data_IF_912274053013
#
_entry.id   IF_912274053013
#
_cell.length_a   1.000
_cell.length_b   1.000
_cell.length_c   1.000
_cell.angle_alpha   90.00
_cell.angle_beta   90.00
_cell.angle_gamma   90.00
#
_symmetry.space_group_name_H-M   'P 1'
#
loop_
_entity.id
_entity.type
_entity.pdbx_description
1 polymer ?
#
# COMPACT_ATOMS: atom_id res chain seq x y z
N UNK A 1 2.36 13.42 35.21
CA UNK A 1 1.40 12.45 34.66
C UNK A 1 0.38 11.67 35.25
N UNK A 2 -0.22 11.52 34.23
CA UNK A 2 -1.55 11.11 34.12
C UNK A 2 -0.95 9.15 35.18
N UNK A 3 -1.82 9.02 36.35
CA UNK A 3 -1.32 8.18 36.62
C UNK A 3 -2.23 6.54 36.14
N UNK A 4 -2.18 5.30 36.53
CA UNK A 4 -2.61 4.20 35.82
C UNK A 4 -4.14 4.30 36.56
N UNK A 5 -4.43 4.86 37.68
CA UNK A 5 -5.64 5.41 38.34
C UNK A 5 -6.49 6.65 37.47
N UNK A 6 -5.63 7.18 36.45
CA UNK A 6 -6.83 8.00 35.81
C UNK A 6 -6.88 6.90 34.52
N UNK A 7 -6.13 6.95 33.87
CA UNK A 7 -6.20 6.16 32.55
C UNK A 7 -7.72 4.96 33.09
N UNK A 8 -7.71 4.15 34.35
CA UNK A 8 -8.71 3.45 34.76
C UNK A 8 -10.01 4.15 34.47
N UNK A 9 -9.83 5.17 34.91
CA UNK A 9 -11.50 5.90 35.04
C UNK A 9 -11.81 6.04 33.99
N UNK A 10 -10.87 6.89 32.71
CA UNK A 10 -11.35 7.18 31.90
C UNK A 10 -12.15 5.69 31.01
N UNK A 11 -10.83 4.96 31.09
CA UNK A 11 -11.56 3.71 30.10
C UNK A 11 -12.96 3.41 31.07
N UNK A 12 -13.03 3.35 31.81
CA UNK A 12 -14.80 2.98 32.83
C UNK A 12 -15.82 3.90 32.47
N UNK A 13 -15.10 5.32 32.10
CA UNK A 13 -15.81 6.06 31.42
C UNK A 13 -16.34 5.66 29.83
N UNK A 14 -15.23 5.63 29.24
CA UNK A 14 -15.41 5.22 27.27
C UNK A 14 -16.49 4.03 27.49
N UNK A 15 -16.23 2.97 28.73
CA UNK A 15 -16.78 1.61 28.29
C UNK A 15 -18.68 1.97 28.75
N UNK A 16 -18.59 3.15 29.75
CA UNK A 16 -19.79 2.91 29.96
C UNK A 16 -20.93 3.70 28.54
N UNK A 17 -19.86 4.53 27.98
CA UNK A 17 -20.75 5.45 26.92
C UNK A 17 -20.92 4.67 25.46
N UNK A 18 -19.79 3.74 25.63
CA UNK A 18 -19.56 3.42 24.23
C UNK A 18 -19.87 1.51 24.46
N UNK A 19 -19.79 1.33 25.40
CA UNK A 19 -19.78 -0.50 25.07
C UNK A 19 -18.65 -1.01 25.29
N UNK A 20 -18.59 -2.35 26.04
CA UNK A 20 -17.56 -2.91 26.08
C UNK A 20 -16.77 -3.79 24.81
N UNK A 21 -18.03 -4.09 24.28
CA UNK A 21 -18.22 -4.43 23.01
C UNK A 21 -17.54 -3.58 21.63
N UNK A 22 -16.97 -2.28 22.20
CA UNK A 22 -16.35 -1.62 21.18
C UNK A 22 -15.00 -1.73 20.76
N UNK A 23 -14.60 -1.90 22.24
CA UNK A 23 -13.11 -2.14 22.61
C UNK A 23 -12.71 -3.40 21.64
N UNK A 24 -12.77 -4.44 21.48
CA UNK A 24 -12.23 -5.52 20.57
C UNK A 24 -12.42 -4.72 19.08
N UNK A 25 -13.79 -3.95 18.43
CA UNK A 25 -13.82 -3.71 17.20
C UNK A 25 -12.71 -3.26 16.56
N UNK A 26 -12.18 -1.53 17.07
CA UNK A 26 -11.85 -0.75 17.51
C UNK A 26 -10.34 -1.16 17.77
N UNK A 27 -9.54 -2.46 18.18
CA UNK A 27 -8.19 -3.09 18.52
C UNK A 27 -8.34 -3.62 16.61
N UNK A 28 -9.01 -4.11 16.23
CA UNK A 28 -9.19 -4.97 15.36
C UNK A 28 -9.02 -3.92 13.89
N UNK A 29 -9.96 -2.86 13.83
CA UNK A 29 -10.15 -2.15 12.52
C UNK A 29 -8.99 -1.51 12.82
N UNK A 30 -7.81 -0.93 13.95
CA UNK A 30 -6.81 -0.52 14.01
C UNK A 30 -5.67 -1.05 13.98
N UNK A 31 -5.85 -2.32 13.87
CA UNK A 31 -5.06 -3.79 13.26
C UNK A 31 -4.62 -3.71 12.10
N UNK A 32 -5.88 -4.11 11.66
CA UNK A 32 -5.86 -4.13 10.10
C UNK A 32 -5.51 -2.91 9.61
N UNK A 33 -5.35 -1.51 10.10
CA UNK A 33 -5.02 -0.58 9.15
C UNK A 33 -3.73 0.04 9.71
N UNK A 34 -3.19 -0.60 10.53
CA UNK A 34 -1.71 -0.52 10.69
C UNK A 34 -1.01 -1.92 10.03
N UNK A 35 -1.68 -3.16 9.43
CA UNK A 35 -1.04 -4.27 8.89
C UNK A 35 -0.92 -3.75 7.24
N UNK A 36 -2.20 -3.38 6.96
CA UNK A 36 -2.30 -2.46 5.73
C UNK A 36 -1.11 -1.36 5.32
N UNK A 37 -0.98 -0.77 6.20
CA UNK A 37 -0.20 0.30 6.17
C UNK A 37 1.23 0.08 6.43
N UNK A 38 1.96 -0.97 6.84
CA UNK A 38 2.97 -1.49 6.94
C UNK A 38 3.47 -2.16 5.80
N UNK A 39 2.43 -2.79 5.56
CA UNK A 39 2.65 -3.78 4.22
C UNK A 39 2.78 -2.16 2.62
N UNK A 40 1.92 -1.44 2.71
CA UNK A 40 2.20 -0.31 1.61
C UNK A 40 3.53 -0.09 1.58
N UNK A 41 4.27 0.61 3.36
CA UNK A 41 5.31 0.86 3.21
C UNK A 41 6.69 0.06 2.90
N UNK A 42 5.91 -0.76 2.85
CA UNK A 42 6.96 -2.99 2.71
C UNK A 42 7.30 -2.61 0.76
N UNK A 43 5.69 -2.53 0.56
CA UNK A 43 5.41 -3.01 -0.75
C UNK A 43 6.37 -1.35 -1.76
N UNK A 44 6.20 -0.29 -1.02
CA UNK A 44 6.60 1.17 -2.00
C UNK A 44 8.33 0.95 -1.65
N UNK A 45 8.90 0.81 -0.79
CA UNK A 45 10.53 0.17 -0.89
C UNK A 45 11.19 -0.35 -1.80
N UNK A 46 10.21 -1.75 -1.99
CA UNK A 46 10.98 -2.47 -2.65
C UNK A 46 10.62 -2.14 -4.44
N UNK A 47 9.56 -0.99 -4.65
CA UNK A 47 9.02 -0.64 -5.60
C UNK A 47 10.49 0.36 -5.75
N UNK A 48 10.39 1.54 -5.03
CA UNK A 48 11.55 1.96 -5.25
C UNK A 48 12.92 2.03 -5.76
N UNK A 49 13.00 0.28 -4.97
CA UNK A 49 14.85 0.01 -5.12
C UNK A 49 14.48 -1.07 -6.59
N UNK A 50 13.30 -1.36 -6.94
CA UNK A 50 12.93 -1.84 -8.41
C UNK A 50 13.27 -0.92 -9.40
N UNK A 51 13.03 0.49 -9.27
CA UNK A 51 12.99 1.62 -10.16
C UNK A 51 14.52 1.85 -10.37
N UNK A 52 15.50 1.79 -9.24
CA UNK A 52 16.33 2.73 -9.18
C UNK A 52 17.47 1.36 -10.31
N UNK A 53 16.91 -0.03 -9.88
CA UNK A 53 17.49 -1.01 -10.84
C UNK A 53 17.64 -1.04 -12.16
N UNK A 54 15.99 -0.15 -12.61
CA UNK A 54 15.72 -0.12 -13.92
C UNK A 54 16.16 1.88 -14.41
N UNK A 55 17.07 2.45 -13.34
CA UNK A 55 17.66 3.48 -14.18
C UNK A 55 16.97 4.45 -13.32
N UNK A 56 16.22 4.57 -12.37
CA UNK A 56 14.99 5.83 -12.15
C UNK A 56 13.78 5.93 -12.66
N UNK A 57 13.22 5.00 -14.04
CA UNK A 57 12.05 4.58 -14.47
C UNK A 57 11.14 3.94 -13.68
N UNK A 58 9.88 4.46 -13.59
CA UNK A 58 8.63 3.23 -12.90
C UNK A 58 8.52 2.68 -14.33
N UNK A 59 8.04 0.78 -13.84
CA UNK A 59 8.01 -0.28 -14.74
C UNK A 59 6.83 0.26 -16.25
N UNK A 60 5.82 0.84 -15.79
CA UNK A 60 5.33 1.49 -16.70
C UNK A 60 6.29 2.33 -17.78
N UNK A 61 7.10 3.42 -17.13
CA UNK A 61 7.83 4.22 -17.89
C UNK A 61 9.42 3.29 -19.02
N UNK A 62 9.65 2.12 -18.42
CA UNK A 62 10.36 1.53 -19.05
C UNK A 62 9.72 0.35 -20.16
N UNK A 63 8.43 -0.33 -19.72
CA UNK A 63 7.63 -0.97 -20.59
C UNK A 63 7.30 0.20 -22.19
N UNK A 64 7.02 1.39 -21.82
CA UNK A 64 7.00 2.56 -22.76
C UNK A 64 7.94 2.95 -24.05
N UNK A 65 9.08 2.84 -23.24
CA UNK A 65 10.42 3.01 -24.18
C UNK A 65 10.98 1.81 -24.98
N UNK A 66 10.37 0.42 -24.44
CA UNK A 66 10.82 -0.34 -25.01
C UNK A 66 9.80 -1.01 -25.88
N UNK A 67 8.57 -0.63 -25.89
CA UNK A 67 7.69 -0.74 -26.67
C UNK A 67 7.83 0.19 -27.88
N UNK A 68 8.45 1.66 -27.68
CA UNK A 68 8.29 2.18 -28.83
C UNK A 68 10.08 2.07 -29.47
N UNK A 69 10.89 1.63 -29.01
CA UNK A 69 12.18 1.04 -29.36
C UNK A 69 12.00 -0.09 -30.40
N UNK A 70 10.86 -0.58 -29.77
CA UNK A 70 10.21 -2.20 -30.99
C UNK A 70 9.43 -1.67 -32.23
N UNK A 71 9.08 -0.55 -32.03
CA UNK A 71 7.98 -0.42 -33.18
C UNK A 71 6.19 -0.93 -32.42
N UNK A 72 6.68 -1.19 -31.07
CA UNK A 72 4.96 -1.47 -30.91
C UNK A 72 3.89 -0.58 -30.40
N UNK A 73 3.16 -0.51 -31.12
CA UNK A 73 2.07 0.48 -31.27
C UNK A 73 0.90 0.66 -29.61
N UNK A 74 1.59 1.72 -28.75
CA UNK A 74 0.75 1.62 -27.40
C UNK A 74 -0.66 2.47 -27.24
N UNK A 75 -0.98 3.07 -28.38
CA UNK A 75 -2.28 4.03 -28.32
C UNK A 75 -3.42 3.47 -28.02
N UNK A 76 -4.09 3.27 -27.18
CA UNK A 76 -5.10 2.32 -26.86
C UNK A 76 -4.94 0.73 -25.96
N UNK A 77 -3.57 0.65 -25.82
CA UNK A 77 -3.57 -0.59 -25.33
C UNK A 77 -3.42 -0.33 -23.77
N UNK A 78 -3.51 -1.33 -22.90
CA UNK A 78 -2.84 -1.23 -21.24
C UNK A 78 -1.57 -2.32 -21.13
N UNK A 79 -1.20 -1.40 -20.30
CA UNK A 79 -0.03 -1.59 -19.60
C UNK A 79 0.39 -3.24 -19.73
N UNK A 80 0.01 -4.06 -19.37
CA UNK A 80 -0.35 -5.57 -19.04
C UNK A 80 -0.19 -6.24 -20.75
N UNK A 81 -1.14 -5.54 -21.53
CA UNK A 81 -1.17 -5.93 -23.58
C UNK A 81 0.42 -5.78 -23.86
N UNK A 82 0.64 -4.50 -23.67
CA UNK A 82 2.65 -3.83 -24.39
C UNK A 82 3.31 -5.10 -23.89
N UNK A 83 3.31 -5.34 -22.35
CA UNK A 83 4.46 -6.40 -22.27
C UNK A 83 4.00 -7.32 -22.55
N UNK A 84 3.18 -8.08 -22.75
CA UNK A 84 2.68 -9.14 -23.38
C UNK A 84 2.84 -9.24 -25.00
N UNK A 85 3.11 -8.46 -25.70
CA UNK A 85 3.10 -8.22 -27.32
C UNK A 85 4.66 -7.91 -27.01
N UNK A 86 5.28 -7.60 -26.44
CA UNK A 86 7.07 -7.30 -26.03
C UNK A 86 7.58 -8.63 -26.05
N UNK A 87 6.55 -9.40 -25.22
CA UNK A 87 7.49 -10.76 -24.79
C UNK A 87 7.23 -11.80 -25.95
N UNK A 88 6.26 -11.55 -26.98
CA UNK A 88 6.23 -12.62 -27.78
C UNK A 88 7.02 -11.94 -28.75
N UNK A 89 7.65 -10.83 -29.28
CA UNK A 89 8.63 -10.99 -30.37
C UNK A 89 10.01 -11.43 -30.00
#
# INVERSE_FOLDING_TARGET
MMGSTEMLVILAIFVLFFGIERLPKLARSLGMAKGEFQKGIGDSHNATEADLERGGKTETAELTEKAESAGVEIEGKTADEVKDDLSEE
#
